data_IF_803574609056
#
_entry.id   IF_803574609056
#
_cell.length_a   1.000
_cell.length_b   1.000
_cell.length_c   1.000
_cell.angle_alpha   90.00
_cell.angle_beta   90.00
_cell.angle_gamma   90.00
#
_symmetry.space_group_name_H-M   'P 1'
#
loop_
_entity.id
_entity.type
_entity.pdbx_description
1 polymer ?
#
# COMPACT_ATOMS: atom_id res chain seq x y z
N UNK A 1 0.67 2.19 19.84
CA UNK A 1 1.68 2.34 18.66
C UNK A 1 2.13 3.68 18.63
N UNK A 2 3.42 3.80 18.55
CA UNK A 2 4.07 5.25 17.65
C UNK A 2 3.62 5.58 16.43
N UNK A 3 2.63 6.33 16.07
CA UNK A 3 2.24 6.99 14.65
C UNK A 3 3.65 6.92 13.34
N UNK A 4 3.86 5.43 12.79
CA UNK A 4 4.55 5.69 11.64
C UNK A 4 4.76 6.98 11.46
N UNK A 5 5.63 7.97 11.48
CA UNK A 5 6.10 9.22 11.00
C UNK A 5 6.68 9.80 9.65
N UNK A 6 6.23 9.49 8.70
CA UNK A 6 6.95 9.86 7.21
C UNK A 6 7.77 11.35 7.16
N UNK A 7 7.59 11.76 7.70
CA UNK A 7 7.61 13.50 7.02
C UNK A 7 9.40 13.87 7.24
N UNK A 8 10.08 12.88 8.57
CA UNK A 8 11.31 13.56 7.92
C UNK A 8 12.05 12.46 7.63
N UNK A 9 12.13 11.80 6.35
CA UNK A 9 12.35 10.87 5.54
C UNK A 9 12.83 10.94 3.93
N UNK A 10 14.12 11.11 3.70
CA UNK A 10 14.03 10.93 2.26
C UNK A 10 13.37 10.13 1.12
N UNK A 11 12.80 9.36 1.63
CA UNK A 11 11.60 8.43 0.81
C UNK A 11 10.23 8.38 1.05
N UNK A 12 10.07 9.67 2.91
CA UNK A 12 9.05 9.71 3.61
C UNK A 12 7.86 9.50 2.48
N UNK A 13 8.37 10.77 1.35
CA UNK A 13 6.71 11.19 0.79
C UNK A 13 6.41 10.01 -0.02
N UNK A 14 7.07 9.18 -0.55
CA UNK A 14 6.88 8.17 -1.53
C UNK A 14 6.13 6.84 -0.28
N UNK A 15 7.13 6.63 1.04
CA UNK A 15 6.43 5.54 1.55
C UNK A 15 5.14 5.98 2.09
N UNK A 16 4.43 7.36 2.27
CA UNK A 16 3.42 7.66 2.97
C UNK A 16 2.71 7.64 1.78
N UNK A 17 3.11 7.92 0.11
CA UNK A 17 2.06 7.66 -0.62
C UNK A 17 1.38 5.97 -1.14
N UNK A 18 2.26 5.34 -0.63
CA UNK A 18 2.10 4.12 -0.81
C UNK A 18 1.40 3.53 0.39
N UNK A 19 1.45 4.06 1.02
CA UNK A 19 0.85 3.93 2.88
C UNK A 19 -0.97 4.54 2.35
N UNK A 20 -0.92 5.03 1.75
CA UNK A 20 -2.69 5.98 1.28
C UNK A 20 -3.11 5.00 0.52
N UNK A 21 -2.58 4.90 -0.50
CA UNK A 21 -2.61 4.19 -1.86
C UNK A 21 -2.78 2.53 -1.48
N UNK A 22 -2.34 1.66 -0.45
CA UNK A 22 -2.27 0.67 0.41
C UNK A 22 -3.70 0.72 0.81
N UNK A 23 -4.41 1.85 2.16
CA UNK A 23 -5.06 2.05 2.25
C UNK A 23 -6.39 2.33 1.48
N UNK A 24 -6.03 2.89 0.45
CA UNK A 24 -7.07 3.21 -0.39
C UNK A 24 -7.80 1.47 -0.76
N UNK A 25 -6.39 0.82 -1.59
CA UNK A 25 -7.23 -0.55 -2.01
C UNK A 25 -7.61 -1.74 -1.04
N UNK A 26 -7.41 -1.37 -0.10
CA UNK A 26 -8.15 -2.44 1.33
C UNK A 26 -9.67 -1.97 1.66
N UNK A 27 -9.75 -0.25 1.08
CA UNK A 27 -11.21 0.07 0.73
C UNK A 27 -11.93 -0.75 -0.03
N UNK A 28 -11.50 -1.25 -1.32
CA UNK A 28 -12.14 -1.01 -2.49
C UNK A 28 -12.11 -2.81 -2.38
N UNK A 29 -11.69 -3.73 -1.35
CA UNK A 29 -11.41 -4.93 -1.24
C UNK A 29 -12.83 -5.26 -0.53
N UNK A 30 -13.48 -4.24 -0.52
CA UNK A 30 -14.97 -4.90 0.42
C UNK A 30 -14.89 -5.03 1.63
N UNK A 31 -15.70 -4.78 2.85
CA UNK A 31 -16.18 -5.73 3.94
C UNK A 31 -16.47 -6.83 3.63
N UNK A 32 -15.80 -8.36 4.07
CA UNK A 32 -16.13 -9.46 4.09
C UNK A 32 -18.31 -9.40 4.82
N UNK A 33 -18.78 -9.42 3.74
CA UNK A 33 -20.04 -9.16 4.25
C UNK A 33 -21.40 -10.17 3.89
N UNK A 34 -20.74 -11.28 5.45
CA UNK A 34 -21.13 -11.83 6.21
C UNK A 34 -22.01 -11.33 7.41
N UNK A 35 -21.85 -10.26 7.14
CA UNK A 35 -23.10 -9.40 8.24
C UNK A 35 -24.55 -9.85 7.95
N UNK A 36 -25.40 -9.74 9.43
CA UNK A 36 -26.75 -10.04 9.14
C UNK A 36 -27.58 -8.55 8.07
N UNK A 37 -28.33 -8.67 7.41
CA UNK A 37 -29.27 -7.72 6.47
C UNK A 37 -29.55 -6.83 7.86
N UNK A 38 -29.22 -6.87 9.50
CA UNK A 38 -29.66 -5.80 9.85
C UNK A 38 -28.42 -5.08 10.84
N UNK A 39 -27.28 -5.31 10.67
CA UNK A 39 -26.07 -4.80 10.76
C UNK A 39 -25.88 -4.37 9.53
N UNK A 40 -25.85 -4.46 8.74
CA UNK A 40 -25.66 -3.55 7.13
C UNK A 40 -26.72 -2.57 7.33
N UNK A 41 -27.64 -2.39 7.82
CA UNK A 41 -29.15 -1.57 8.13
C UNK A 41 -28.16 -0.40 9.34
N UNK A 42 -27.57 -0.75 10.06
CA UNK A 42 -27.55 -0.31 11.61
C UNK A 42 -26.04 0.89 11.06
N UNK A 43 -24.96 -0.11 10.26
CA UNK A 43 -24.26 1.00 9.69
C UNK A 43 -24.43 1.66 8.62
N UNK A 44 -25.48 1.53 8.53
CA UNK A 44 -25.81 2.78 7.05
C UNK A 44 -26.63 4.20 8.08
N UNK A 45 -27.78 3.61 9.07
CA UNK A 45 -28.50 4.90 9.88
C UNK A 45 -27.12 4.95 10.57
N UNK A 46 -26.12 4.15 11.55
CA UNK A 46 -25.22 4.59 11.82
C UNK A 46 -23.95 4.47 11.46
N UNK A 47 -22.68 4.89 10.48
CA UNK A 47 -21.79 4.57 10.15
C UNK A 47 -20.96 4.65 11.14
N UNK A 48 -20.50 3.44 11.49
CA UNK A 48 -18.90 3.41 12.58
C UNK A 48 -17.78 3.69 11.40
N UNK A 49 -17.20 5.02 11.95
CA UNK A 49 -15.99 5.15 11.53
C UNK A 49 -15.28 4.26 10.97
N UNK A 50 -15.16 4.28 9.70
CA UNK A 50 -14.34 2.84 8.93
C UNK A 50 -12.74 3.02 9.19
N UNK A 51 -11.68 2.03 10.06
CA UNK A 51 -11.10 1.88 10.48
C UNK A 51 -10.00 2.83 9.10
N UNK A 52 -9.49 2.81 7.96
CA UNK A 52 -9.01 3.44 7.41
C UNK A 52 -9.06 4.65 6.34
N UNK A 53 -8.39 5.76 7.54
CA UNK A 53 -8.71 7.07 6.30
C UNK A 53 -7.33 6.90 5.53
N UNK A 54 -7.87 7.59 4.21
CA UNK A 54 -6.85 8.04 3.27
C UNK A 54 -7.12 9.26 2.58
N UNK A 55 -5.83 9.52 2.11
CA UNK A 55 -5.99 11.24 1.29
C UNK A 55 -6.36 11.46 -0.34
N UNK A 56 -5.81 9.82 -0.95
CA UNK A 56 -5.08 9.75 -2.08
C UNK A 56 -6.59 9.60 -2.92
N UNK A 57 -6.35 9.92 -4.25
CA UNK A 57 -7.80 10.20 -5.03
C UNK A 57 -7.57 8.74 -5.85
N UNK A 58 -8.83 8.20 -7.02
CA UNK A 58 -8.79 7.11 -7.36
C UNK A 58 -7.44 7.61 -8.75
N UNK A 59 -7.55 8.84 -9.24
CA UNK A 59 -6.67 8.81 -10.08
C UNK A 59 -5.02 8.74 -10.05
N UNK A 60 -4.54 9.32 -8.39
CA UNK A 60 -3.35 9.05 -8.37
C UNK A 60 -3.00 7.65 -7.98
N UNK A 61 -4.26 6.90 -7.21
CA UNK A 61 -3.99 5.49 -6.98
C UNK A 61 -4.15 4.87 -8.14
N UNK A 62 -4.23 5.20 -9.42
CA UNK A 62 -4.13 4.17 -10.61
C UNK A 62 -3.02 4.52 -11.12
N UNK A 63 -2.22 6.19 -11.06
CA UNK A 63 -0.57 6.00 -10.92
C UNK A 63 0.25 5.17 -10.83
N UNK A 64 -0.17 5.32 -9.16
CA UNK A 64 0.82 4.23 -8.56
C UNK A 64 0.51 2.68 -8.80
N UNK A 65 -0.76 2.10 -9.05
CA UNK A 65 -0.77 1.00 -9.38
C UNK A 65 -0.18 1.08 -10.98
N UNK A 66 -0.16 1.52 -11.98
CA UNK A 66 0.85 1.43 -12.98
C UNK A 66 2.32 1.70 -12.74
N UNK A 67 2.62 2.40 -12.24
CA UNK A 67 4.32 2.64 -11.60
C UNK A 67 4.66 1.25 -10.84
N UNK A 68 3.73 0.43 -9.78
CA UNK A 68 3.97 -0.41 -9.21
C UNK A 68 3.70 -2.08 -10.61
N UNK A 69 3.10 -2.01 -11.88
CA UNK A 69 2.64 -2.73 -13.11
C UNK A 69 4.40 -2.87 -13.31
N UNK A 70 4.58 -1.41 -13.89
CA UNK A 70 5.53 -1.48 -14.74
C UNK A 70 7.19 -1.92 -13.61
N UNK A 71 6.96 -2.07 -12.50
CA UNK A 71 8.22 -2.59 -11.23
C UNK A 71 8.06 -3.94 -11.47
N UNK A 72 6.55 -4.34 -11.07
CA UNK A 72 6.62 -6.30 -11.49
C UNK A 72 7.21 -6.68 -12.73
N UNK A 73 6.61 -5.47 -13.96
CA UNK A 73 7.39 -6.31 -15.14
C UNK A 73 8.81 -6.28 -14.92
N UNK A 74 9.24 -5.26 -14.27
CA UNK A 74 10.60 -5.70 -14.42
C UNK A 74 11.80 -6.48 -13.37
N UNK A 75 11.30 -6.66 -12.22
CA UNK A 75 11.47 -7.45 -11.27
C UNK A 75 9.93 -7.81 -10.59
N UNK A 76 9.48 -9.58 -10.50
CA UNK A 76 8.48 -9.65 -9.86
C UNK A 76 8.76 -9.49 -8.11
N UNK A 77 9.59 -9.76 -7.86
CA UNK A 77 9.75 -10.44 -6.17
C UNK A 77 9.72 -9.05 -5.64
N UNK A 78 10.32 -8.02 -6.32
CA UNK A 78 10.59 -6.40 -5.71
C UNK A 78 8.55 -6.02 -5.53
N UNK A 79 8.22 -6.45 -6.85
CA UNK A 79 6.99 -5.53 -6.80
C UNK A 79 6.05 -6.07 -5.75
N UNK A 80 5.96 -7.59 -5.87
CA UNK A 80 4.89 -8.54 -5.21
C UNK A 80 5.18 -8.00 -3.78
N UNK A 81 6.45 -7.88 -3.00
CA UNK A 81 6.64 -7.42 -1.95
C UNK A 81 5.93 -5.93 -1.46
N UNK A 82 6.45 -4.90 -2.56
CA UNK A 82 5.54 -3.76 -2.24
C UNK A 82 4.11 -4.10 -1.55
N UNK A 83 3.19 -4.54 -3.05
CA UNK A 83 2.07 -5.29 -2.95
C UNK A 83 1.92 -5.97 -1.86
N UNK A 84 2.07 -6.76 -1.12
CA UNK A 84 1.85 -7.60 -0.34
C UNK A 84 2.06 -6.94 1.54
N UNK A 85 3.43 -5.48 1.22
CA UNK A 85 3.52 -5.39 2.61
C UNK A 85 2.37 -4.00 2.59
N UNK A 86 2.49 -3.09 1.56
CA UNK A 86 1.85 -1.81 1.55
C UNK A 86 -0.13 -1.96 1.15
N UNK A 87 -0.33 -2.97 0.20
CA UNK A 87 -1.51 -3.58 -0.48
C UNK A 87 -2.53 -4.06 0.37
N UNK A 88 -1.63 -5.30 0.66
CA UNK A 88 -2.76 -6.34 1.96
C UNK A 88 -2.28 -5.89 3.50
N UNK A 89 -1.50 -5.14 3.89
CA UNK A 89 -0.59 -4.73 5.21
C UNK A 89 -0.18 -6.27 5.49
N UNK A 90 0.63 -6.38 4.62
CA UNK A 90 1.15 -7.63 5.84
C UNK A 90 3.05 -7.07 6.70
N UNK A 91 3.12 -7.55 7.36
CA UNK A 91 4.18 -7.05 8.02
C UNK A 91 5.70 -7.74 7.50
N UNK A 92 6.35 -7.43 7.73
CA UNK A 92 7.94 -7.20 7.23
C UNK A 92 8.25 -8.91 7.75
N UNK A 93 8.07 -8.95 8.56
CA UNK A 93 8.19 -10.87 9.30
C UNK A 93 7.42 -11.85 8.80
N UNK A 94 5.76 -11.75 8.39
CA UNK A 94 5.13 -12.63 7.49
C UNK A 94 5.81 -12.51 5.90
N UNK A 95 6.25 -11.36 5.81
CA UNK A 95 6.89 -11.80 3.89
C UNK A 95 7.99 -12.10 4.32
N UNK A 96 8.95 -12.02 5.30
CA UNK A 96 10.45 -12.37 5.49
C UNK A 96 10.14 -14.20 5.49
N UNK A 97 9.31 -14.79 6.41
CA UNK A 97 8.99 -15.82 6.83
C UNK A 97 8.86 -16.37 5.54
N UNK A 98 7.49 -16.07 5.24
CA UNK A 98 7.07 -16.78 3.84
C UNK A 98 7.47 -16.49 2.73
N UNK A 99 8.97 -16.54 2.62
CA UNK A 99 10.51 -16.40 1.31
C UNK A 99 11.29 -16.56 2.22
N UNK A 100 11.25 -17.68 3.25
CA UNK A 100 12.56 -18.08 3.73
C UNK A 100 13.91 -16.80 4.13
N UNK A 101 13.78 -15.73 4.17
CA UNK A 101 14.76 -15.15 4.52
C UNK A 101 14.36 -14.00 5.79
N UNK A 102 15.69 -13.35 5.71
CA UNK A 102 15.45 -12.77 6.76
C UNK A 102 14.75 -11.42 6.53
N UNK A 103 13.87 -10.56 8.19
CA UNK A 103 13.46 -9.39 8.26
C UNK A 103 14.46 -8.42 7.31
N UNK A 104 15.47 -8.55 8.18
CA UNK A 104 16.24 -7.21 7.17
C UNK A 104 16.21 -7.60 5.83
N UNK A 105 16.92 -8.38 4.68
CA UNK A 105 16.79 -8.66 3.44
C UNK A 105 15.20 -8.07 3.24
N UNK A 106 14.21 -8.52 3.88
CA UNK A 106 13.08 -8.24 3.07
C UNK A 106 12.80 -7.03 3.18
N UNK A 107 13.25 -6.26 4.39
CA UNK A 107 13.21 -4.41 4.48
C UNK A 107 14.25 -4.10 3.07
N UNK A 108 15.63 -4.34 3.44
CA UNK A 108 16.33 -3.95 2.13
C UNK A 108 15.48 -4.27 0.83
N UNK A 109 14.67 -4.95 -0.03
CA UNK A 109 14.03 -5.25 -0.93
C UNK A 109 12.57 -4.45 -1.28
N UNK A 110 11.98 -4.19 0.20
CA UNK A 110 11.28 -3.29 0.55
C UNK A 110 11.58 -1.79 -0.03
N UNK A 111 12.59 -1.48 0.56
CA UNK A 111 13.51 -0.05 0.48
C UNK A 111 13.90 0.47 -0.99
N UNK A 112 14.27 -1.07 -1.50
CA UNK A 112 14.94 -0.36 -3.17
C UNK A 112 13.28 -0.76 -3.93
N UNK A 113 12.45 -1.30 -3.84
CA UNK A 113 11.27 -1.13 -4.67
C UNK A 113 10.53 0.24 -4.20
N UNK A 114 10.40 1.10 -2.96
CA UNK A 114 10.41 2.11 -3.09
C UNK A 114 10.73 2.92 -3.93
N UNK A 115 12.16 3.54 -4.03
CA UNK A 115 12.96 3.99 -4.54
C UNK A 115 12.62 3.62 -6.04
N UNK A 116 12.56 2.39 -6.50
CA UNK A 116 11.98 2.16 -8.02
C UNK A 116 10.29 2.91 -8.33
N UNK A 117 9.51 2.75 -7.35
CA UNK A 117 8.61 3.38 -7.58
C UNK A 117 8.41 4.95 -7.44
N UNK A 118 9.28 5.21 -6.71
CA UNK A 118 9.94 7.13 -6.69
C UNK A 118 10.27 7.27 -7.90
N UNK A 119 11.53 6.33 -8.62
CA UNK A 119 11.39 7.21 -10.10
C UNK A 119 11.12 6.63 -11.26
N UNK A 120 9.89 6.18 -11.22
CA UNK A 120 9.17 5.55 -12.30
C UNK A 120 7.73 6.80 -12.44
N UNK A 121 7.47 7.57 -10.76
CA UNK A 121 6.16 8.37 -10.57
C UNK A 121 7.16 9.82 -10.76
N UNK A 122 8.57 10.07 -11.10
CA UNK A 122 9.19 11.12 -11.26
C UNK A 122 8.66 10.89 -13.10
N UNK A 123 9.68 9.85 -13.51
CA UNK A 123 9.19 9.86 -15.11
C UNK A 123 7.52 9.97 -15.78
N UNK A 124 6.98 9.82 -15.00
CA UNK A 124 5.25 10.30 -15.12
C UNK A 124 5.12 11.68 -14.88
N UNK A 125 5.56 12.35 -14.15
CA UNK A 125 5.93 13.66 -13.90
C UNK A 125 6.58 14.81 -15.24
N UNK A 126 7.69 13.61 -16.05
CA UNK A 126 8.53 14.83 -16.61
C UNK A 126 7.74 14.45 -17.92
N UNK A 127 7.30 13.33 -18.28
CA UNK A 127 6.74 12.81 -19.67
C UNK A 127 4.72 13.89 -19.82
N UNK A 128 4.29 14.44 -18.92
CA UNK A 128 3.25 15.33 -18.60
C UNK A 128 3.83 16.80 -18.90
#
# INVERSE_FOLDING_TARGET
MKKRTYVDKPLGDTEYLLENWGSWRMSSMGVPRYVSPLAALMNQCAPEPTATSYVITDDTAMLVDAAIARLIARNQQMGDFIWWYFGFKWTMVRIAESHKMSERSAREIIRQGVAGVDGALGDFCAAA
#
